data_IF_719504523691
#
_entry.id   IF_719504523691
#
_cell.length_a   1.000
_cell.length_b   1.000
_cell.length_c   1.000
_cell.angle_alpha   90.00
_cell.angle_beta   90.00
_cell.angle_gamma   90.00
#
_symmetry.space_group_name_H-M   'P 1'
#
loop_
_entity.id
_entity.type
_entity.pdbx_description
1 polymer ?
#
# COMPACT_ATOMS: atom_id res chain seq x y z
N UNK A 1 24.20 0.97 -0.62
CA UNK A 1 23.19 1.37 -2.38
C UNK A 1 22.10 1.90 -1.59
N UNK A 2 21.38 3.09 -1.82
CA UNK A 2 20.94 3.73 -0.51
C UNK A 2 19.21 3.97 -1.30
N UNK A 3 18.22 3.50 -0.32
CA UNK A 3 16.75 4.12 -0.45
C UNK A 3 15.90 3.43 1.06
N UNK A 4 16.83 3.57 1.81
CA UNK A 4 16.26 3.46 2.97
C UNK A 4 14.86 4.92 2.83
N UNK A 5 13.93 4.32 2.43
CA UNK A 5 12.74 5.43 2.63
C UNK A 5 12.18 4.15 3.31
N UNK A 6 12.27 4.21 4.68
CA UNK A 6 11.90 3.81 5.85
C UNK A 6 10.75 4.62 5.84
N UNK A 7 9.74 4.40 5.16
CA UNK A 7 8.16 5.02 5.33
C UNK A 7 7.68 4.68 6.71
N UNK A 8 7.49 5.59 8.13
CA UNK A 8 7.14 5.51 8.97
C UNK A 8 5.49 5.63 9.45
N UNK A 9 4.95 4.39 8.49
CA UNK A 9 3.56 3.98 8.14
C UNK A 9 3.41 3.57 9.83
N UNK A 10 1.56 4.33 10.13
CA UNK A 10 1.01 3.74 10.77
C UNK A 10 0.60 2.32 10.62
N UNK A 11 -0.02 1.72 11.47
CA UNK A 11 -0.67 -0.17 11.56
C UNK A 11 -1.73 0.26 10.50
N UNK A 12 -2.62 1.67 10.61
CA UNK A 12 -3.59 1.67 9.58
C UNK A 12 -3.47 1.85 8.33
N UNK A 13 -2.18 2.81 8.09
CA UNK A 13 -1.74 2.67 6.56
C UNK A 13 -0.92 1.11 5.96
N UNK A 14 -0.27 0.52 6.54
CA UNK A 14 0.06 -0.95 6.45
C UNK A 14 -1.11 -1.59 6.10
N UNK A 15 -2.36 -1.61 6.96
CA UNK A 15 -3.63 -2.14 6.62
C UNK A 15 -4.15 -1.97 5.56
N UNK A 16 -4.49 -0.49 5.06
CA UNK A 16 -5.15 -0.01 4.22
C UNK A 16 -4.13 -0.42 2.66
N UNK A 17 -2.75 -0.52 2.90
CA UNK A 17 -2.03 -0.72 1.67
C UNK A 17 -2.45 -2.73 1.25
N UNK A 18 -2.24 -3.15 2.14
CA UNK A 18 -2.53 -4.67 2.16
C UNK A 18 -3.85 -5.03 1.86
N UNK A 19 -4.76 -4.59 1.90
CA UNK A 19 -6.24 -4.36 1.71
C UNK A 19 -6.06 -4.02 0.16
N UNK A 20 -5.40 -2.85 -0.19
CA UNK A 20 -5.54 -2.73 -1.60
C UNK A 20 -4.58 -3.53 -2.72
N UNK A 21 -4.31 -4.70 -2.02
CA UNK A 21 -4.15 -5.61 -3.09
C UNK A 21 -4.83 -6.16 -4.01
N UNK A 22 -4.54 -6.48 -5.20
CA UNK A 22 -5.64 -7.14 -6.22
C UNK A 22 -6.53 -7.87 -6.29
N UNK A 23 -6.56 -8.76 -5.08
CA UNK A 23 -7.25 -10.28 -4.82
C UNK A 23 -8.03 -10.12 -3.72
N UNK A 24 -7.85 -9.04 -2.79
CA UNK A 24 -8.13 -8.94 -1.24
C UNK A 24 -9.81 -8.50 -1.18
N UNK A 25 -9.98 -7.46 -1.06
CA UNK A 25 -11.33 -6.58 -0.61
C UNK A 25 -11.85 -5.85 -1.64
N UNK A 26 -13.36 -5.68 -1.69
CA UNK A 26 -13.90 -4.19 -2.38
C UNK A 26 -13.25 -2.87 -1.70
N UNK A 27 -13.56 -1.73 -1.99
CA UNK A 27 -12.55 -0.79 -1.85
C UNK A 27 -13.69 0.12 -0.58
N UNK A 28 -15.14 -0.71 -0.53
CA UNK A 28 -16.07 0.14 0.48
C UNK A 28 -15.64 0.57 2.00
N UNK A 29 -14.98 -0.67 2.57
CA UNK A 29 -14.36 -0.47 4.06
C UNK A 29 -13.04 0.57 4.65
N UNK A 30 -12.65 0.68 3.06
CA UNK A 30 -11.40 2.18 3.08
C UNK A 30 -11.36 2.91 4.16
N UNK A 31 -10.98 3.29 4.97
CA UNK A 31 -10.75 4.65 5.95
C UNK A 31 -9.80 5.28 4.52
N UNK A 32 -11.19 6.53 4.66
CA UNK A 32 -10.73 7.94 3.60
C UNK A 32 -9.98 8.49 3.93
N UNK A 33 -9.43 8.63 4.94
CA UNK A 33 -8.44 9.63 5.37
C UNK A 33 -7.18 9.26 5.40
N UNK A 34 -7.06 7.52 5.87
CA UNK A 34 -5.76 7.08 5.73
C UNK A 34 -5.42 6.81 3.87
N UNK A 35 -6.29 6.13 2.80
CA UNK A 35 -6.72 6.64 1.89
C UNK A 35 -5.81 7.93 0.78
N UNK A 36 -6.46 8.88 1.82
CA UNK A 36 -5.78 10.38 0.77
C UNK A 36 -4.19 10.70 1.69
N UNK A 37 -3.87 10.26 2.98
CA UNK A 37 -3.03 10.24 3.28
C UNK A 37 -1.80 9.54 2.22
N UNK A 38 -2.28 8.01 1.97
CA UNK A 38 -1.39 7.26 1.19
C UNK A 38 -0.84 7.86 -0.16
N UNK A 39 -2.44 8.25 -0.78
CA UNK A 39 -2.09 9.17 -2.01
C UNK A 39 -1.57 10.17 -1.83
N UNK A 40 -1.51 11.20 -1.36
CA UNK A 40 -0.33 12.19 -0.69
C UNK A 40 1.23 11.79 -0.88
N UNK A 41 1.33 10.44 -0.36
CA UNK A 41 2.36 10.01 -0.15
C UNK A 41 2.78 9.17 -1.62
N UNK A 42 2.12 9.66 -2.50
CA UNK A 42 2.19 8.68 -3.79
C UNK A 42 2.73 7.19 -3.91
N UNK A 43 1.77 6.67 -3.04
CA UNK A 43 1.75 4.96 -2.85
C UNK A 43 0.98 4.63 -3.13
N UNK A 44 -0.23 4.90 -3.18
CA UNK A 44 -1.67 4.88 -4.24
C UNK A 44 -2.30 5.96 -4.91
N UNK A 45 -2.69 5.15 -5.95
CA UNK A 45 -3.34 6.32 -7.04
C UNK A 45 -4.88 6.14 -7.16
N UNK A 46 -5.71 7.28 -7.15
CA UNK A 46 -7.15 7.29 -7.19
C UNK A 46 -7.72 6.75 -8.65
N UNK A 47 -7.99 5.59 -8.77
CA UNK A 47 -8.38 5.58 -10.23
C UNK A 47 -9.97 5.47 -10.35
N UNK A 48 -10.55 6.09 -11.58
CA UNK A 48 -11.73 6.57 -11.67
C UNK A 48 -12.79 5.30 -11.31
N UNK A 49 -12.47 4.04 -11.24
CA UNK A 49 -12.88 3.28 -10.72
C UNK A 49 -12.83 2.64 -9.46
N UNK A 50 -11.48 2.43 -8.78
CA UNK A 50 -11.01 2.31 -7.29
C UNK A 50 -10.21 2.97 -6.97
N UNK A 51 -9.51 2.82 -6.08
CA UNK A 51 -7.77 2.97 -5.51
C UNK A 51 -7.49 1.88 -6.14
N UNK A 52 -6.10 2.14 -6.52
CA UNK A 52 -5.10 0.98 -6.56
C UNK A 52 -3.36 1.96 -6.10
N UNK A 53 -2.86 0.36 -5.82
CA UNK A 53 -1.58 0.71 -5.74
C UNK A 53 -0.33 0.75 -6.52
N UNK A 54 0.14 2.07 -6.33
CA UNK A 54 1.36 2.49 -7.18
C UNK A 54 2.31 1.46 -7.35
N UNK A 55 3.48 1.38 -8.58
CA UNK A 55 4.30 0.65 -8.28
C UNK A 55 5.31 0.77 -7.17
N UNK A 56 5.17 2.11 -6.27
CA UNK A 56 6.00 2.72 -5.27
C UNK A 56 5.29 1.84 -4.31
N UNK A 57 3.53 2.01 -4.03
CA UNK A 57 3.00 1.71 -2.93
C UNK A 57 3.29 -0.04 -2.87
N UNK A 58 3.38 -0.60 -4.23
CA UNK A 58 3.70 -2.35 -4.18
C UNK A 58 5.03 -2.76 -3.43
N UNK A 59 6.25 -2.06 -4.06
CA UNK A 59 7.23 -1.91 -3.83
C UNK A 59 7.79 -1.80 -2.06
N UNK A 60 6.94 -0.76 -1.50
CA UNK A 60 6.62 -0.61 0.55
C UNK A 60 6.10 -2.10 0.70
N UNK A 61 4.71 -2.21 0.16
CA UNK A 61 4.20 -3.82 0.95
C UNK A 61 5.51 -4.81 0.90
N UNK A 62 5.98 -4.76 0.05
CA UNK A 62 6.97 -6.03 -0.43
C UNK A 62 7.91 -5.89 0.90
N UNK A 63 8.83 -4.68 0.53
CA UNK A 63 9.71 -4.17 1.70
C UNK A 63 9.03 -4.71 3.20
N UNK A 64 8.04 -4.06 3.41
CA UNK A 64 7.96 -4.00 5.22
C UNK A 64 7.25 -5.19 5.57
N UNK A 65 6.82 -6.09 4.59
CA UNK A 65 6.35 -7.75 4.86
C UNK A 65 7.25 -8.72 4.48
N UNK A 66 8.29 -9.06 5.69
CA UNK A 66 9.01 -10.22 5.14
C UNK A 66 8.45 -11.75 4.94
N UNK A 67 7.55 -12.21 5.11
CA UNK A 67 6.47 -13.03 4.67
C UNK A 67 5.82 -13.22 3.57
N UNK A 68 5.88 -12.71 2.62
CA UNK A 68 5.67 -11.92 1.13
C UNK A 68 6.86 -11.88 0.29
N UNK A 69 8.09 -11.79 0.77
CA UNK A 69 9.25 -12.15 0.13
C UNK A 69 9.56 -13.49 -0.34
N UNK A 70 9.12 -14.40 0.53
CA UNK A 70 8.69 -15.84 0.26
C UNK A 70 8.53 -16.66 -0.30
N UNK A 71 6.76 -15.69 -1.05
CA UNK A 71 5.94 -16.43 -1.94
C UNK A 71 6.60 -16.08 -3.45
N UNK A 72 8.20 -15.11 -3.52
CA UNK A 72 8.70 -14.92 -5.08
C UNK A 72 9.82 -15.23 -5.37
N UNK A 73 10.10 -16.35 -4.19
CA UNK A 73 11.05 -17.60 -4.67
C UNK A 73 10.82 -18.75 -5.26
#
# INVERSE_FOLDING_TARGET
>A
MSTETEYQLTENQWDTLRMLRPAILPPAKLNRYVLDQLVAMGLVALSDTHPALTPMGRAVVLRGCPRLWDLAA
#
